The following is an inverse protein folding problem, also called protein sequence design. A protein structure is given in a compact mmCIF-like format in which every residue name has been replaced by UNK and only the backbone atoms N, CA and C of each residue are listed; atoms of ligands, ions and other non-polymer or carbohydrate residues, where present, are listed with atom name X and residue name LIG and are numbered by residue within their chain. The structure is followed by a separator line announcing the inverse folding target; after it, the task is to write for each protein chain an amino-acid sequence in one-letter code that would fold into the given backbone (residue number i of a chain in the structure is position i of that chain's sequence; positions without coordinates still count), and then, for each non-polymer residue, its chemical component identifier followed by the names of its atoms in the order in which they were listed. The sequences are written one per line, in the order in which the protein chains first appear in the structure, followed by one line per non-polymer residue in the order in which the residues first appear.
data_IF_270415983585
#
_entry.id   IF_270415983585
#
_cell.length_a   1.000
_cell.length_b   1.000
_cell.length_c   1.000
_cell.angle_alpha   90.00
_cell.angle_beta   90.00
_cell.angle_gamma   90.00
#
_symmetry.space_group_name_H-M   'P 1'
#
loop_
_entity.id
_entity.type
_entity.pdbx_description
1 polymer ?
#
# COMPACT_ATOMS: atom_id res chain seq x y z
N UNK A 1 -3.35 29.02 74.03
CA UNK A 1 -4.63 28.83 72.83
C UNK A 1 -4.50 30.15 72.32
N UNK A 2 -3.60 30.34 70.95
CA UNK A 2 -3.68 30.83 69.99
C UNK A 2 -3.10 30.13 68.77
N UNK A 3 -3.97 29.86 67.63
CA UNK A 3 -3.23 29.58 66.58
C UNK A 3 -2.93 30.27 65.31
N UNK A 4 -1.52 29.70 64.75
CA UNK A 4 -0.71 30.75 63.30
C UNK A 4 -1.54 30.36 62.94
N UNK A 5 -2.12 31.34 61.96
CA UNK A 5 -2.42 31.55 60.42
C UNK A 5 -1.55 31.03 59.35
N UNK A 6 -1.42 30.26 58.75
CA UNK A 6 -0.70 29.83 57.27
C UNK A 6 -1.89 30.80 56.28
N UNK A 7 -1.22 31.38 55.99
CA UNK A 7 -1.54 32.47 54.78
C UNK A 7 -1.18 31.24 53.18
N UNK A 8 -1.85 30.79 52.87
CA UNK A 8 -1.96 29.68 51.71
C UNK A 8 -1.88 31.06 50.41
N UNK A 9 -1.19 31.57 49.77
CA UNK A 9 -0.90 32.48 48.44
C UNK A 9 -1.11 30.91 47.52
N UNK A 10 -2.21 31.20 47.02
CA UNK A 10 -3.09 30.32 46.05
C UNK A 10 -2.46 31.00 44.55
N UNK A 11 -1.64 30.06 43.92
CA UNK A 11 -1.29 30.99 42.35
C UNK A 11 -1.66 30.52 41.95
N UNK A 12 -3.10 31.03 41.07
CA UNK A 12 -4.02 30.79 40.23
C UNK A 12 -3.35 31.25 38.65
N UNK A 13 -2.54 30.19 38.25
CA UNK A 13 -1.91 30.12 36.76
C UNK A 13 -3.27 30.08 36.22
N UNK A 14 -3.85 31.11 35.60
CA UNK A 14 -4.55 31.41 34.24
C UNK A 14 -3.38 31.04 33.17
N UNK A 15 -4.24 29.95 32.36
CA UNK A 15 -3.86 28.94 31.47
C UNK A 15 -4.66 30.05 30.75
N UNK A 16 -3.79 30.98 30.03
CA UNK A 16 -4.58 31.42 28.84
C UNK A 16 -4.37 30.97 27.69
N UNK A 17 -4.96 30.02 26.88
CA UNK A 17 -5.18 29.66 25.80
C UNK A 17 -4.75 30.45 25.26
N UNK A 18 -3.02 30.13 24.10
CA UNK A 18 -2.12 30.54 23.77
C UNK A 18 -3.16 29.96 22.43
N UNK A 19 -4.07 31.34 22.02
CA UNK A 19 -4.32 30.61 20.54
C UNK A 19 -3.39 30.62 19.69
N UNK A 20 -2.96 29.81 19.19
CA UNK A 20 -1.77 29.37 18.38
C UNK A 20 -1.90 30.24 17.60
N UNK A 21 -1.27 31.78 16.97
CA UNK A 21 -1.47 32.58 16.05
C UNK A 21 -0.58 32.19 15.12
N UNK A 22 -1.05 31.81 13.87
CA UNK A 22 -0.41 31.25 12.61
C UNK A 22 -0.90 30.02 11.97
N UNK A 23 -1.75 28.88 12.74
CA UNK A 23 -1.87 27.91 11.47
C UNK A 23 -3.28 28.19 10.71
N UNK A 24 -3.09 27.72 9.83
CA UNK A 24 -4.47 27.78 8.72
C UNK A 24 -5.33 26.88 9.32
N UNK A 25 -6.67 27.80 9.43
CA UNK A 25 -7.87 26.65 9.82
C UNK A 25 -7.97 25.59 8.79
N UNK A 26 -8.27 24.48 9.32
CA UNK A 26 -8.59 22.79 8.81
C UNK A 26 -10.16 23.27 7.83
N UNK A 27 -11.12 24.22 8.10
CA UNK A 27 -11.95 24.26 7.39
C UNK A 27 -12.41 25.82 7.20
N UNK A 28 -12.54 26.19 5.60
CA UNK A 28 -12.70 27.34 5.57
C UNK A 28 -13.80 27.09 4.72
N UNK A 29 -14.54 28.48 4.26
CA UNK A 29 -15.47 28.79 2.87
C UNK A 29 -14.86 29.92 1.88
N UNK A 30 -14.86 29.93 0.88
CA UNK A 30 -14.83 30.92 -0.13
C UNK A 30 -15.62 31.14 -0.83
N UNK A 31 -16.40 32.54 -0.55
CA UNK A 31 -17.76 33.26 -0.96
C UNK A 31 -17.16 33.80 -2.35
N UNK A 32 -17.66 33.22 -3.66
CA UNK A 32 -17.97 34.49 -4.40
C UNK A 32 -18.68 34.96 -4.79
N UNK A 33 -18.69 36.69 -5.17
CA UNK A 33 -20.10 37.17 -5.17
C UNK A 33 -19.83 37.95 -6.44
N UNK A 34 -20.98 37.76 -7.79
CA UNK A 34 -21.10 38.50 -8.73
C UNK A 34 -22.56 39.44 -8.72
N UNK A 35 -22.21 40.39 -9.09
CA UNK A 35 -23.00 41.70 -8.87
C UNK A 35 -23.68 41.19 -10.63
N UNK A 36 -24.81 40.68 -10.76
CA UNK A 36 -25.63 40.52 -12.29
C UNK A 36 -26.56 41.41 -12.86
N UNK A 37 -26.47 42.42 -11.77
CA UNK A 37 -27.79 43.49 -12.16
C UNK A 37 -27.62 44.62 -11.04
N UNK A 38 -28.03 45.49 -11.65
CA UNK A 38 -28.38 46.43 -10.60
C UNK A 38 -30.21 47.07 -10.25
N UNK A 39 -30.59 47.57 -9.64
CA UNK A 39 -31.91 47.91 -8.81
C UNK A 39 -31.65 48.85 -8.30
N UNK A 40 -32.78 49.76 -7.95
CA UNK A 40 -32.46 50.31 -6.47
C UNK A 40 -32.52 49.97 -5.16
N UNK A 41 -31.67 50.67 -4.35
CA UNK A 41 -31.39 50.21 -2.96
C UNK A 41 -31.09 49.05 -3.03
N UNK A 42 -30.42 48.60 -3.77
CA UNK A 42 -29.80 47.19 -3.86
C UNK A 42 -28.60 46.38 -2.91
N UNK A 43 -29.33 45.59 -2.21
CA UNK A 43 -27.82 45.47 -1.21
C UNK A 43 -28.05 43.89 -1.45
N UNK A 44 -26.55 42.81 -1.05
CA UNK A 44 -26.35 41.63 -1.21
C UNK A 44 -25.87 41.03 0.34
N UNK A 45 -26.21 40.19 0.91
CA UNK A 45 -25.68 39.91 2.08
C UNK A 45 -25.52 39.00 2.40
N UNK A 46 -24.21 38.18 2.70
CA UNK A 46 -24.44 36.85 3.11
C UNK A 46 -23.66 37.07 4.33
N UNK A 47 -24.19 35.61 5.62
CA UNK A 47 -23.19 35.69 6.59
C UNK A 47 -23.25 33.96 6.92
N UNK A 48 -22.04 34.18 7.54
CA UNK A 48 -21.64 32.52 8.03
C UNK A 48 -21.55 32.58 9.42
N UNK A 49 -22.17 31.28 10.28
CA UNK A 49 -22.36 31.31 11.93
C UNK A 49 -21.58 29.64 11.93
N UNK A 50 -20.83 29.25 12.83
CA UNK A 50 -21.39 27.64 13.46
C UNK A 50 -21.95 27.26 14.82
N UNK A 51 -22.22 26.53 15.35
CA UNK A 51 -22.95 26.01 16.30
C UNK A 51 -21.66 26.67 17.35
N UNK A 52 -20.59 27.37 17.43
CA UNK A 52 -19.54 27.94 18.35
C UNK A 52 -19.61 29.31 18.19
N UNK A 53 -20.37 30.27 17.34
CA UNK A 53 -20.29 31.36 16.65
C UNK A 53 -20.51 32.39 15.69
N UNK A 54 -20.10 33.50 15.54
CA UNK A 54 -20.69 34.07 14.43
C UNK A 54 -18.85 33.90 13.72
N UNK A 55 -19.10 33.91 11.87
CA UNK A 55 -17.89 33.54 11.88
C UNK A 55 -17.71 34.74 10.79
N UNK A 56 -18.22 35.42 9.98
CA UNK A 56 -18.21 36.76 8.91
C UNK A 56 -19.38 37.00 8.36
N UNK A 57 -19.06 37.61 7.78
CA UNK A 57 -19.97 38.41 6.61
C UNK A 57 -19.72 39.37 5.35
N UNK A 58 -20.56 39.11 4.02
CA UNK A 58 -19.65 39.75 2.83
C UNK A 58 -21.00 40.51 3.00
N UNK A 59 -21.11 42.07 2.49
CA UNK A 59 -22.12 42.75 2.07
C UNK A 59 -21.53 43.88 0.68
N UNK A 60 -22.66 43.55 0.01
CA UNK A 60 -22.22 44.20 -1.44
C UNK A 60 -23.07 44.77 -1.88
N UNK A 61 -23.23 46.44 -2.63
CA UNK A 61 -24.26 47.35 -3.13
C UNK A 61 -23.82 47.08 -4.61
N UNK A 62 -25.23 46.40 -5.42
CA UNK A 62 -25.07 46.68 -6.60
C UNK A 62 -25.61 48.07 -7.23
N UNK A 63 -24.82 48.52 -7.94
CA UNK A 63 -24.75 49.79 -9.11
C UNK A 63 -24.17 50.24 -10.31
N UNK A 64 -25.03 50.30 -11.09
CA UNK A 64 -24.77 50.57 -12.39
C UNK A 64 -22.59 50.42 -13.27
N UNK A 65 -22.38 50.89 -12.15
CA UNK A 65 -21.10 50.66 -12.08
C UNK A 65 -19.99 49.67 -11.91
N UNK A 66 -20.89 48.63 -11.09
CA UNK A 66 -20.55 47.33 -10.56
C UNK A 66 -20.62 46.46 -11.00
N UNK A 67 -21.82 46.13 -12.00
CA UNK A 67 -22.25 45.16 -12.53
C UNK A 67 -21.14 44.12 -13.74
N UNK A 68 -21.74 43.10 -13.32
CA UNK A 68 -19.91 42.24 -13.19
C UNK A 68 -18.65 42.02 -12.54
N UNK A 69 -18.95 43.24 -11.45
CA UNK A 69 -17.30 42.70 -10.49
C UNK A 69 -17.70 41.58 -9.65
N UNK A 70 -16.78 40.90 -9.57
CA UNK A 70 -16.44 39.50 -9.21
C UNK A 70 -16.25 39.62 -7.53
N UNK A 71 -16.54 39.04 -6.42
CA UNK A 71 -16.08 39.80 -4.89
C UNK A 71 -15.79 38.41 -4.49
N UNK A 72 -14.53 38.13 -3.94
CA UNK A 72 -14.27 37.14 -2.95
C UNK A 72 -13.88 37.28 -1.75
N UNK A 73 -14.90 36.55 -0.47
CA UNK A 73 -14.76 36.56 0.77
C UNK A 73 -14.12 35.36 1.37
N UNK A 74 -13.02 35.32 1.74
CA UNK A 74 -12.54 34.25 2.55
C UNK A 74 -13.03 34.04 4.37
N UNK A 75 -13.64 33.14 4.10
CA UNK A 75 -14.52 32.98 5.81
C UNK A 75 -13.77 31.88 6.79
N UNK A 76 -13.23 31.79 7.76
CA UNK A 76 -12.17 31.12 8.24
C UNK A 76 -13.49 30.02 9.48
N UNK A 77 -13.11 28.93 9.45
CA UNK A 77 -14.44 28.30 10.50
C UNK A 77 -13.40 28.23 11.75
N UNK A 78 -13.82 27.96 12.75
CA UNK A 78 -13.65 27.76 14.20
C UNK A 78 -13.13 25.97 14.47
N UNK A 79 -12.10 25.90 14.94
CA UNK A 79 -11.70 24.50 15.13
C UNK A 79 -12.95 23.82 15.96
N UNK A 80 -12.99 22.51 15.87
CA UNK A 80 -14.27 21.20 16.42
C UNK A 80 -15.47 22.06 15.80
N UNK A 81 -15.99 22.76 14.84
CA UNK A 81 -17.50 22.81 15.26
C UNK A 81 -18.04 21.82 14.54
N UNK A 82 -19.36 21.72 14.55
CA UNK A 82 -20.01 20.47 14.14
C UNK A 82 -20.62 20.59 13.29
N UNK A 83 -21.45 22.33 13.02
CA UNK A 83 -22.31 22.28 11.82
C UNK A 83 -22.14 24.14 11.74
N UNK A 84 -22.13 24.33 10.17
CA UNK A 84 -21.79 26.08 10.22
C UNK A 84 -23.58 26.40 9.58
N UNK A 85 -23.86 27.56 9.16
CA UNK A 85 -25.01 27.83 8.95
C UNK A 85 -25.07 29.09 7.89
N UNK A 86 -25.01 28.91 6.52
CA UNK A 86 -25.02 30.04 5.37
C UNK A 86 -26.13 30.78 5.28
N UNK A 87 -26.58 32.19 5.88
CA UNK A 87 -27.29 32.98 5.60
C UNK A 87 -27.09 33.71 4.37
N UNK A 88 -28.10 34.18 3.88
CA UNK A 88 -27.94 34.71 2.29
C UNK A 88 -29.65 35.44 2.38
N UNK A 89 -29.08 37.09 2.31
CA UNK A 89 -30.01 37.97 2.32
C UNK A 89 -30.22 39.30 0.92
N UNK A 90 -30.69 39.30 -0.23
CA UNK A 90 -30.09 39.45 -0.92
C UNK A 90 -31.61 40.40 -1.24
N UNK A 91 -32.01 41.48 -1.25
CA UNK A 91 -32.83 42.73 -1.20
C UNK A 91 -32.67 43.96 -2.22
N UNK A 92 -33.84 44.55 -3.20
CA UNK A 92 -33.64 45.38 -3.95
C UNK A 92 -34.84 46.25 -4.10
N UNK A 93 -34.76 47.53 -3.98
CA UNK A 93 -36.66 48.38 -3.81
C UNK A 93 -36.58 48.57 -5.07
N UNK A 94 -38.00 48.56 -5.56
CA UNK A 94 -38.72 49.12 -6.58
C UNK A 94 -37.95 50.66 -6.99
N UNK A 95 -38.07 50.67 -8.72
CA UNK A 95 -38.21 51.99 -8.89
C UNK A 95 -39.36 51.87 -10.28
N UNK A 96 -40.16 52.20 -10.08
CA UNK A 96 -40.91 52.41 -11.86
C UNK A 96 -42.09 51.12 -11.69
N UNK A 97 -42.17 50.64 -12.45
CA UNK A 97 -42.54 49.36 -13.07
C UNK A 97 -42.04 47.73 -12.57
N UNK A 98 -40.71 47.87 -11.95
CA UNK A 98 -40.32 46.83 -12.12
C UNK A 98 -40.37 46.32 -10.43
N UNK A 99 -40.98 45.24 -9.97
CA UNK A 99 -41.43 44.46 -8.60
C UNK A 99 -40.62 44.10 -7.69
N UNK A 100 -40.46 44.73 -6.60
CA UNK A 100 -39.47 44.58 -5.01
C UNK A 100 -39.11 43.29 -5.49
N UNK A 101 -37.71 43.07 -4.98
CA UNK A 101 -37.55 41.55 -5.15
C UNK A 101 -36.61 41.55 -3.24
N UNK A 102 -37.31 40.41 -2.59
CA UNK A 102 -36.55 40.10 -1.50
C UNK A 102 -36.17 38.47 -1.80
N UNK A 103 -34.92 37.75 -1.56
CA UNK A 103 -34.58 36.25 -1.13
C UNK A 103 -33.60 36.61 -0.15
N UNK A 104 -34.79 35.41 0.36
CA UNK A 104 -33.59 34.79 1.80
C UNK A 104 -33.50 33.65 1.65
N UNK A 105 -32.32 32.72 1.91
CA UNK A 105 -32.18 31.62 1.77
C UNK A 105 -31.51 31.31 3.63
N UNK A 106 -31.41 30.23 4.04
CA UNK A 106 -30.54 29.72 5.33
C UNK A 106 -30.34 28.58 5.01
N UNK A 107 -29.38 27.95 5.17
CA UNK A 107 -28.93 26.18 4.64
C UNK A 107 -27.63 26.18 5.97
N UNK A 108 -28.04 24.97 6.73
CA UNK A 108 -27.00 24.53 7.45
C UNK A 108 -26.68 23.01 6.73
N UNK A 109 -25.26 22.99 7.23
CA UNK A 109 -24.39 22.44 6.77
C UNK A 109 -23.06 21.50 7.95
N UNK A 110 -23.48 20.49 7.80
CA UNK A 110 -22.79 19.41 8.96
C UNK A 110 -21.59 18.94 8.58
N UNK A 111 -20.54 19.34 9.49
CA UNK A 111 -18.77 18.80 9.56
C UNK A 111 -19.32 17.59 8.36
N UNK A 112 -19.47 16.36 8.73
CA UNK A 112 -19.41 15.14 7.71
C UNK A 112 -19.76 15.33 6.33
N UNK A 113 -21.14 16.15 6.16
CA UNK A 113 -21.15 16.91 4.43
C UNK A 113 -20.46 17.94 4.47
N UNK A 114 -19.50 18.34 4.83
CA UNK A 114 -18.92 19.67 4.45
C UNK A 114 -18.21 19.85 3.06
N UNK A 115 -17.74 18.81 2.50
CA UNK A 115 -17.66 18.30 1.01
C UNK A 115 -18.10 17.72 -0.14
N UNK A 116 -19.59 17.41 0.40
CA UNK A 116 -20.43 16.77 -0.01
C UNK A 116 -20.78 17.41 -1.43
N UNK A 117 -20.70 18.31 -1.25
CA UNK A 117 -21.41 19.42 -2.94
C UNK A 117 -19.57 20.50 -2.99
N UNK A 118 -20.22 20.48 -3.94
CA UNK A 118 -18.98 21.59 -5.29
C UNK A 118 -18.55 22.70 -4.67
N UNK A 119 -20.14 23.04 -4.34
CA UNK A 119 -20.12 24.29 -4.62
C UNK A 119 -21.68 24.78 -4.02
N UNK A 120 -22.29 25.44 -3.32
CA UNK A 120 -23.69 25.84 -2.85
C UNK A 120 -23.36 27.35 -3.72
N UNK A 121 -25.06 27.49 -4.66
CA UNK A 121 -25.52 28.31 -5.44
C UNK A 121 -26.48 28.93 -5.08
N UNK A 122 -26.63 30.49 -4.55
CA UNK A 122 -27.24 31.53 -4.32
C UNK A 122 -27.64 32.45 -5.49
N UNK A 123 -28.60 32.54 -6.15
CA UNK A 123 -28.80 33.29 -6.90
C UNK A 123 -29.94 34.41 -6.69
N UNK A 124 -30.05 35.32 -6.34
CA UNK A 124 -31.31 36.22 -6.66
C UNK A 124 -31.00 37.69 -6.37
N UNK A 125 -32.09 38.47 -6.56
CA UNK A 125 -32.47 39.92 -7.13
C UNK A 125 -31.10 40.32 -8.10
N UNK A 126 -29.91 40.54 -7.58
CA UNK A 126 -28.81 40.98 -8.75
C UNK A 126 -27.77 40.53 -8.13
N UNK A 127 -27.46 40.00 -7.31
CA UNK A 127 -26.39 38.86 -6.84
C UNK A 127 -26.35 37.35 -7.33
N UNK A 128 -24.98 36.81 -7.42
CA UNK A 128 -24.89 35.58 -7.96
C UNK A 128 -24.03 35.00 -7.01
N UNK A 129 -24.07 34.37 -5.48
CA UNK A 129 -22.98 34.28 -4.68
C UNK A 129 -23.30 32.86 -5.00
N UNK A 130 -21.94 32.25 -4.49
CA UNK A 130 -21.06 30.91 -4.74
C UNK A 130 -20.19 30.81 -3.80
N UNK A 131 -20.61 29.53 -3.14
CA UNK A 131 -20.11 29.32 -1.91
C UNK A 131 -19.31 27.61 -1.76
N UNK A 132 -17.85 27.82 -1.87
CA UNK A 132 -16.97 26.71 -2.51
C UNK A 132 -16.36 26.48 -0.80
N UNK A 133 -16.95 24.75 0.01
CA UNK A 133 -16.33 24.85 0.68
C UNK A 133 -14.70 24.16 0.69
N UNK A 134 -13.69 24.38 1.67
CA UNK A 134 -12.45 24.23 1.51
C UNK A 134 -12.30 23.31 2.91
N UNK A 135 -11.76 22.43 2.06
CA UNK A 135 -10.99 21.39 3.19
C UNK A 135 -10.34 20.05 2.43
N UNK A 136 -9.43 19.82 2.41
CA UNK A 136 -8.23 18.89 1.74
C UNK A 136 -8.86 17.35 2.09
N UNK A 137 -9.62 16.86 0.98
CA UNK A 137 -9.72 15.55 1.53
C UNK A 137 -9.09 14.41 0.26
N UNK A 138 -8.51 13.41 0.81
CA UNK A 138 -7.45 12.48 -0.16
C UNK A 138 -8.32 10.87 -0.36
N UNK A 139 -8.38 10.75 -1.35
CA UNK A 139 -8.30 8.94 -1.56
C UNK A 139 -7.54 8.04 -0.51
N UNK A 140 -6.48 8.42 -0.91
CA UNK A 140 -5.38 7.65 -0.50
C UNK A 140 -4.29 8.54 1.18
N UNK A 141 -5.42 8.94 2.18
CA UNK A 141 -4.54 8.77 3.48
C UNK A 141 -3.62 8.17 3.80
N UNK A 142 -2.55 8.01 3.25
CA UNK A 142 -1.73 6.87 3.38
C UNK A 142 -0.58 7.31 3.38
N UNK A 143 0.78 7.88 4.61
CA UNK A 143 1.68 7.86 4.21
C UNK A 143 3.28 7.20 4.54
N UNK A 144 3.82 6.69 3.93
CA UNK A 144 4.62 7.14 2.56
C UNK A 144 3.49 6.57 1.92
N UNK A 145 3.60 7.18 0.20
CA UNK A 145 3.18 7.33 -0.53
C UNK A 145 4.23 6.84 -2.41
N UNK A 146 4.40 6.42 -2.85
CA UNK A 146 5.42 5.73 -4.14
C UNK A 146 4.87 6.73 -5.35
N UNK A 147 6.16 7.40 -5.81
CA UNK A 147 6.30 8.61 -6.81
C UNK A 147 5.07 8.10 -8.24
N UNK A 148 5.17 6.77 -8.04
CA UNK A 148 4.23 6.53 -9.46
C UNK A 148 2.76 6.49 -9.08
N UNK A 149 2.49 6.80 -8.03
CA UNK A 149 0.89 7.05 -7.54
C UNK A 149 0.17 8.22 -7.41
N UNK A 150 -1.08 8.09 -8.46
CA UNK A 150 -1.92 9.34 -8.36
C UNK A 150 -2.68 9.86 -6.99
N UNK A 151 -2.46 10.71 -6.90
CA UNK A 151 -3.29 11.72 -5.55
C UNK A 151 -4.44 12.41 -6.17
N UNK A 152 -5.62 11.96 -5.56
CA UNK A 152 -6.82 12.68 -5.88
C UNK A 152 -7.32 13.48 -4.50
N UNK A 153 -7.09 14.89 -4.74
CA UNK A 153 -7.71 15.63 -3.78
C UNK A 153 -8.89 16.62 -4.07
N UNK A 154 -9.97 16.34 -2.78
CA UNK A 154 -10.98 17.36 -3.23
C UNK A 154 -11.20 18.18 -2.04
N UNK A 155 -12.14 19.24 -2.34
CA UNK A 155 -12.69 20.36 -1.28
C UNK A 155 -11.72 21.33 -1.63
N UNK A 156 -11.43 21.88 -2.74
CA UNK A 156 -10.56 23.18 -2.86
C UNK A 156 -10.76 23.99 -3.93
N UNK A 157 -10.02 24.96 -4.29
CA UNK A 157 -10.14 26.08 -5.55
C UNK A 157 -8.68 26.46 -6.14
N UNK A 158 -8.42 26.89 -5.65
CA UNK A 158 -7.08 27.42 -5.90
C UNK A 158 -5.67 26.27 -5.20
N UNK A 159 -4.73 25.56 -6.22
CA UNK A 159 -4.51 24.66 -5.39
C UNK A 159 -3.05 24.69 -5.64
N UNK A 160 -2.33 24.68 -4.46
CA UNK A 160 -0.75 24.60 -4.24
C UNK A 160 0.11 23.48 -3.69
N UNK A 161 1.09 23.38 -4.32
CA UNK A 161 1.88 22.59 -3.93
C UNK A 161 3.58 22.75 -3.40
N UNK A 162 4.23 21.87 -2.90
CA UNK A 162 5.74 22.60 -2.04
C UNK A 162 6.32 21.14 -1.86
N UNK A 163 7.74 20.97 -2.69
CA UNK A 163 8.36 20.28 -2.48
C UNK A 163 9.17 20.25 -1.18
N UNK A 164 9.17 19.30 -0.23
CA UNK A 164 10.19 19.83 0.90
C UNK A 164 9.97 21.54 1.56
N UNK A 165 11.13 21.77 1.95
CA UNK A 165 10.98 23.52 2.31
C UNK A 165 11.04 24.44 1.20
N UNK A 166 10.94 23.90 0.14
CA UNK A 166 10.66 24.51 -1.15
C UNK A 166 9.36 26.16 -1.34
N UNK A 167 9.58 26.60 -2.41
CA UNK A 167 8.72 27.39 -2.30
C UNK A 167 7.25 26.73 -2.87
N UNK A 168 6.28 27.16 -2.12
CA UNK A 168 4.81 27.29 -2.88
C UNK A 168 4.57 27.40 -4.24
N UNK A 169 3.95 26.40 -4.92
CA UNK A 169 3.93 26.53 -7.14
C UNK A 169 2.34 26.01 -7.07
N UNK A 170 1.50 27.26 -8.08
CA UNK A 170 0.07 26.91 -8.40
C UNK A 170 0.33 25.53 -9.16
N UNK A 171 -0.62 24.23 -8.92
CA UNK A 171 -0.40 23.32 -9.17
C UNK A 171 -2.09 23.68 -10.44
N UNK A 172 -3.06 24.17 -9.76
CA UNK A 172 -4.09 24.52 -10.31
C UNK A 172 -5.19 25.71 -9.70
N UNK A 173 -6.13 26.11 -10.69
CA UNK A 173 -6.86 27.40 -10.04
C UNK A 173 -8.24 27.20 -10.34
N UNK A 174 -9.22 27.77 -9.56
CA UNK A 174 -10.73 27.52 -9.53
C UNK A 174 -11.07 26.18 -9.97
N UNK A 175 -11.31 25.14 -9.26
CA UNK A 175 -11.06 23.66 -9.04
C UNK A 175 -11.60 23.06 -8.07
N UNK A 176 -11.86 22.48 -8.16
CA UNK A 176 -12.57 22.12 -6.38
C UNK A 176 -11.87 20.57 -6.80
N UNK A 177 -11.08 19.63 -6.99
CA UNK A 177 -10.50 18.50 -7.12
C UNK A 177 -9.32 18.68 -8.28
N UNK A 178 -8.36 18.31 -7.74
CA UNK A 178 -6.89 17.93 -8.34
C UNK A 178 -6.42 16.40 -8.76
N UNK A 179 -6.06 15.99 -9.56
CA UNK A 179 -5.87 14.20 -9.79
C UNK A 179 -4.39 14.71 -10.34
N UNK A 180 -3.46 14.57 -9.72
CA UNK A 180 -2.14 14.42 -9.37
C UNK A 180 -0.86 13.54 -9.46
N UNK A 181 -0.42 13.22 -10.47
CA UNK A 181 0.76 11.96 -10.25
C UNK A 181 1.96 12.21 -9.75
N UNK A 182 2.71 11.94 -8.72
CA UNK A 182 3.09 12.23 -7.90
C UNK A 182 4.63 12.70 -8.77
N UNK A 183 4.86 11.80 -9.66
CA UNK A 183 6.47 11.77 -10.24
C UNK A 183 6.40 12.95 -11.02
N UNK A 184 5.17 13.15 -11.49
CA UNK A 184 5.36 13.76 -12.86
C UNK A 184 5.57 15.44 -12.20
N UNK A 185 4.84 15.70 -10.91
CA UNK A 185 5.54 16.93 -10.10
C UNK A 185 7.12 16.54 -9.83
N UNK A 186 7.69 15.73 -9.33
CA UNK A 186 8.85 15.61 -9.41
C UNK A 186 10.10 15.46 -10.58
N UNK A 187 9.18 15.16 -11.33
CA UNK A 187 10.66 15.55 -12.77
C UNK A 187 10.11 16.83 -13.32
N UNK A 188 9.19 17.87 -13.20
CA UNK A 188 8.80 18.58 -13.89
C UNK A 188 9.76 20.11 -12.75
N UNK A 189 10.06 19.24 -11.77
CA UNK A 189 11.33 20.39 -10.92
C UNK A 189 12.66 19.76 -10.72
N UNK A 190 13.05 18.99 -11.89
CA UNK A 190 14.34 18.10 -12.06
C UNK A 190 14.76 17.08 -10.81
N UNK A 191 13.72 16.19 -10.18
CA UNK A 191 14.08 15.78 -9.00
C UNK A 191 13.99 14.30 -9.26
N UNK A 192 14.74 13.74 -9.17
CA UNK A 192 14.64 12.09 -9.15
C UNK A 192 14.77 11.64 -8.36
N UNK A 193 13.28 10.92 -7.41
CA UNK A 193 12.84 10.54 -6.02
C UNK A 193 14.14 9.50 -5.15
N UNK A 194 14.45 8.60 -6.61
CA UNK A 194 15.51 7.48 -6.28
C UNK A 194 16.78 7.75 -6.02
N UNK A 195 17.41 9.15 -5.82
CA UNK A 195 18.63 10.02 -5.66
C UNK A 195 18.42 10.66 -4.64
N UNK A 196 17.35 10.80 -4.08
CA UNK A 196 17.05 11.40 -2.87
C UNK A 196 17.49 10.76 -1.27
N UNK A 197 18.25 11.36 -0.49
CA UNK A 197 18.34 10.64 0.60
C UNK A 197 17.41 10.42 1.36
N UNK A 198 17.80 9.18 1.82
CA UNK A 198 16.15 9.18 3.35
C UNK A 198 16.69 9.94 4.66
N UNK A 199 15.15 10.71 4.77
CA UNK A 199 14.72 12.06 5.24
C UNK A 199 15.28 13.39 4.82
N UNK A 200 15.45 13.38 3.35
CA UNK A 200 15.40 14.26 2.82
C UNK A 200 14.24 15.70 3.03
N UNK A 201 14.59 16.69 3.09
CA UNK A 201 12.91 17.26 3.28
C UNK A 201 12.23 17.47 1.92
N UNK A 202 13.06 17.40 0.38
CA UNK A 202 13.04 16.96 -0.94
C UNK A 202 11.68 15.65 -0.91
N UNK A 203 12.08 14.61 0.01
CA UNK A 203 10.85 13.79 0.10
C UNK A 203 9.71 13.68 0.66
N UNK A 204 9.53 15.19 0.82
CA UNK A 204 8.05 15.47 1.05
C UNK A 204 7.55 15.91 0.43
N UNK A 205 6.02 16.05 -0.10
CA UNK A 205 5.03 16.91 -1.05
C UNK A 205 3.98 17.71 0.40
N UNK A 206 4.00 18.61 -0.04
CA UNK A 206 2.64 19.82 0.50
C UNK A 206 1.85 20.14 -0.42
N UNK A 207 0.86 20.03 -0.09
CA UNK A 207 -0.94 20.63 -0.64
C UNK A 207 -1.15 21.14 -0.15
N UNK A 208 -2.09 22.55 -0.69
CA UNK A 208 -3.06 23.66 0.16
C UNK A 208 -4.14 24.24 -1.11
N UNK A 209 -4.59 24.48 0.19
CA UNK A 209 -6.07 25.16 -1.17
C UNK A 209 -6.75 26.18 -0.43
N UNK A 210 -7.16 27.10 -0.91
CA UNK A 210 -7.71 28.79 -0.63
C UNK A 210 -8.02 29.47 -1.99
N UNK A 211 -7.72 30.59 -1.50
CA UNK A 211 -7.49 31.72 -2.52
C UNK A 211 -6.38 32.35 -2.81
N UNK A 212 -5.38 32.27 -4.03
CA UNK A 212 -4.37 32.74 -4.36
C UNK A 212 -4.27 34.36 -4.00
N UNK A 213 -5.51 34.92 -4.45
CA UNK A 213 -5.39 36.47 -4.89
C UNK A 213 -5.41 37.51 -3.46
N UNK A 214 -5.94 36.36 -2.37
CA UNK A 214 -6.19 37.02 -1.20
C UNK A 214 -5.02 36.68 -0.09
N UNK A 215 -4.08 35.52 -0.82
CA UNK A 215 -2.74 34.77 -0.24
C UNK A 215 -3.54 33.96 1.72
N UNK A 216 -4.81 33.94 1.09
CA UNK A 216 -5.32 32.78 2.25
C UNK A 216 -5.84 31.26 1.79
N UNK A 217 -5.33 30.37 2.66
CA UNK A 217 -5.30 28.84 2.18
C UNK A 217 -6.05 28.32 3.67
N UNK A 218 -6.09 26.98 3.51
CA UNK A 218 -6.49 26.09 4.73
C UNK A 218 -5.42 25.39 5.24
N UNK A 219 -5.55 24.34 6.06
CA UNK A 219 -4.53 23.72 6.58
C UNK A 219 -3.94 23.04 5.46
N UNK A 220 -2.60 22.35 5.43
CA UNK A 220 -1.80 21.96 4.30
C UNK A 220 -1.94 20.26 4.44
N UNK A 221 -2.03 19.16 3.46
CA UNK A 221 -1.71 17.74 3.61
C UNK A 221 -0.20 17.73 3.30
N UNK A 222 0.48 16.56 3.81
CA UNK A 222 1.70 16.52 3.70
C UNK A 222 1.86 14.85 3.46
N UNK A 223 2.71 14.13 2.22
CA UNK A 223 2.94 12.79 1.99
C UNK A 223 4.45 12.87 2.15
N UNK A 224 4.93 11.85 2.37
CA UNK A 224 6.18 11.88 2.32
C UNK A 224 6.60 10.43 1.41
N UNK A 225 6.85 10.67 0.60
CA UNK A 225 7.78 10.46 -1.15
C UNK A 225 8.90 9.12 -1.23
N UNK A 226 8.10 8.17 -1.40
CA UNK A 226 8.92 7.00 -1.50
C UNK A 226 9.40 6.81 -3.28
N UNK A 227 10.68 5.91 -3.17
CA UNK A 227 10.99 5.83 -4.69
C UNK A 227 10.23 4.18 -4.84
N UNK A 228 9.21 3.61 -6.23
CA UNK A 228 8.93 2.61 -6.35
C UNK A 228 8.96 1.69 -6.67
N UNK A 229 8.98 0.40 -6.11
CA UNK A 229 9.38 -0.87 -6.12
C UNK A 229 9.01 -1.25 -7.23
N UNK A 230 10.21 -2.12 -7.69
CA UNK A 230 9.71 -2.99 -9.49
C UNK A 230 8.50 -3.47 -9.40
N UNK A 231 7.60 -3.64 -10.62
CA UNK A 231 6.34 -4.19 -10.81
C UNK A 231 6.65 -5.50 -10.61
N UNK A 232 5.61 -5.99 -10.03
CA UNK A 232 5.49 -7.75 -10.21
C UNK A 232 4.77 -8.04 -11.52
N UNK A 233 5.43 -9.31 -12.07
CA UNK A 233 4.73 -9.64 -13.17
C UNK A 233 4.03 -11.18 -13.24
N UNK A 234 5.33 -11.85 -12.97
CA UNK A 234 4.95 -13.38 -12.62
C UNK A 234 5.84 -14.13 -11.46
N UNK A 235 5.45 -15.23 -11.22
CA UNK A 235 6.87 -15.84 -10.73
C UNK A 235 7.39 -16.72 -11.74
N UNK A 236 8.84 -17.12 -11.75
CA UNK A 236 9.59 -18.25 -12.52
C UNK A 236 10.05 -19.17 -12.07
N UNK A 237 10.95 -20.06 -12.89
CA UNK A 237 12.02 -21.04 -12.58
C UNK A 237 11.41 -21.75 -10.98
N UNK A 238 9.98 -22.15 -11.08
CA UNK A 238 9.14 -21.91 -9.69
C UNK A 238 9.40 -23.93 -9.96
N UNK A 239 10.17 -24.77 -8.87
CA UNK A 239 10.37 -26.22 -8.79
C UNK A 239 9.50 -26.86 -7.41
N UNK A 240 8.74 -27.84 -7.29
CA UNK A 240 8.22 -28.96 -6.26
C UNK A 240 9.78 -29.28 -5.97
N UNK A 241 9.05 -30.43 -4.57
CA UNK A 241 10.21 -30.59 -3.68
C UNK A 241 10.88 -31.72 -4.54
N UNK A 242 12.24 -32.10 -4.29
CA UNK A 242 12.50 -33.70 -5.24
C UNK A 242 12.42 -34.65 -4.72
N UNK A 243 11.86 -34.97 -3.37
CA UNK A 243 11.43 -35.90 -2.96
C UNK A 243 10.21 -35.59 -1.68
N UNK A 244 9.43 -36.26 -1.96
CA UNK A 244 8.37 -35.71 -0.77
C UNK A 244 8.47 -35.46 0.29
N UNK A 245 9.75 -35.82 1.01
CA UNK A 245 10.37 -35.39 2.44
C UNK A 245 11.18 -34.43 2.61
N UNK A 246 12.01 -33.80 1.67
CA UNK A 246 12.20 -32.90 1.20
C UNK A 246 11.97 -31.43 1.63
N UNK A 247 13.06 -30.66 1.79
CA UNK A 247 12.94 -29.54 1.75
C UNK A 247 13.45 -28.41 0.67
N UNK A 248 13.51 -28.83 -0.80
CA UNK A 248 14.41 -28.30 -1.58
C UNK A 248 13.55 -27.73 -2.45
N UNK A 249 12.55 -26.89 -3.03
CA UNK A 249 11.52 -26.64 -3.34
C UNK A 249 12.33 -24.95 -3.91
N UNK A 250 11.83 -24.43 -5.40
CA UNK A 250 12.58 -23.58 -5.65
C UNK A 250 11.45 -22.43 -6.18
N UNK A 251 11.70 -20.81 -5.77
CA UNK A 251 10.92 -19.87 -6.61
C UNK A 251 11.58 -18.92 -7.23
N UNK A 252 11.08 -18.13 -8.43
CA UNK A 252 11.91 -16.30 -8.63
C UNK A 252 10.64 -15.89 -8.97
N UNK A 253 11.05 -14.77 -8.75
CA UNK A 253 9.90 -13.26 -8.72
C UNK A 253 10.58 -12.79 -10.06
N UNK A 254 9.57 -12.45 -11.19
CA UNK A 254 9.78 -11.51 -12.20
C UNK A 254 8.93 -10.44 -11.83
N UNK A 255 10.49 -9.75 -12.18
CA UNK A 255 9.71 -7.75 -12.08
C UNK A 255 10.43 -6.76 -13.58
N UNK A 256 9.53 -5.92 -13.82
CA UNK A 256 9.36 -5.12 -14.83
C UNK A 256 10.33 -4.55 -15.21
N UNK A 257 11.04 -3.82 -13.81
CA UNK A 257 12.57 -2.86 -14.31
C UNK A 257 13.79 -3.40 -13.25
N UNK A 258 14.97 -3.29 -13.74
CA UNK A 258 16.33 -3.58 -13.22
C UNK A 258 16.26 -2.77 -11.57
N UNK A 259 16.84 -3.24 -11.06
CA UNK A 259 17.18 -1.98 -9.53
C UNK A 259 18.91 -1.33 -10.38
N UNK A 260 18.90 -0.15 -9.87
CA UNK A 260 20.48 0.33 -9.61
C UNK A 260 20.95 -0.07 -8.65
N UNK A 261 21.54 -1.28 -8.81
CA UNK A 261 22.50 -2.16 -7.87
C UNK A 261 23.43 -0.99 -7.16
N UNK A 262 23.89 -0.02 -7.17
CA UNK A 262 24.69 1.21 -6.78
C UNK A 262 24.00 2.53 -5.78
N UNK A 263 22.85 2.45 -5.59
CA UNK A 263 21.95 3.09 -5.50
C UNK A 263 20.74 2.58 -4.35
N UNK A 264 19.97 1.38 -4.98
CA UNK A 264 18.84 0.36 -4.26
C UNK A 264 19.18 -1.22 -4.18
N UNK A 265 18.52 -1.38 -3.21
CA UNK A 265 18.35 -2.81 -3.41
C UNK A 265 17.04 -3.33 -3.11
N UNK A 266 16.34 -4.42 -3.69
CA UNK A 266 15.29 -5.12 -3.71
C UNK A 266 15.78 -5.84 -2.10
N UNK A 267 14.57 -5.82 -1.08
CA UNK A 267 14.57 -6.53 -0.03
C UNK A 267 12.97 -7.58 -0.38
N UNK A 268 12.68 -8.57 -0.03
CA UNK A 268 12.11 -9.30 -0.28
C UNK A 268 11.45 -10.40 1.23
N UNK A 269 10.50 -10.53 1.46
CA UNK A 269 9.93 -11.70 2.67
C UNK A 269 9.15 -12.46 2.00
N UNK A 270 9.51 -13.18 2.77
CA UNK A 270 8.90 -14.92 2.17
C UNK A 270 7.76 -15.08 2.99
N UNK A 271 6.16 -15.27 3.20
CA UNK A 271 5.73 -15.56 3.92
C UNK A 271 5.02 -16.87 3.79
N UNK A 272 4.37 -17.82 4.55
CA UNK A 272 3.38 -18.96 4.40
C UNK A 272 2.26 -18.10 4.75
N UNK A 273 0.95 -18.96 3.90
CA UNK A 273 -0.67 -19.35 4.21
C UNK A 273 -1.17 -18.52 4.83
N UNK A 274 -0.24 -18.83 6.67
CA UNK A 274 -0.46 -18.35 7.82
C UNK A 274 0.24 -17.47 8.70
N UNK A 275 0.19 -16.21 7.80
CA UNK A 275 1.52 -15.45 7.56
C UNK A 275 2.44 -15.51 8.87
N UNK A 276 2.78 -17.32 8.85
CA UNK A 276 4.39 -17.44 9.35
C UNK A 276 4.94 -16.87 8.69
N UNK A 277 6.15 -15.65 9.16
CA UNK A 277 7.73 -15.84 8.38
C UNK A 277 8.21 -16.65 8.11
N UNK A 278 9.11 -17.09 6.83
CA UNK A 278 9.60 -18.11 6.45
C UNK A 278 11.40 -17.29 6.83
N UNK A 279 11.38 -16.30 6.14
CA UNK A 279 12.82 -15.27 6.28
C UNK A 279 12.50 -13.95 5.53
N UNK A 280 13.71 -13.15 5.45
CA UNK A 280 13.66 -11.86 4.44
C UNK A 280 15.02 -12.02 3.73
N UNK A 281 15.23 -11.61 2.78
CA UNK A 281 16.28 -11.75 1.99
C UNK A 281 16.92 -10.42 1.22
N UNK A 282 17.91 -9.55 1.10
CA UNK A 282 17.78 -8.24 -0.01
C UNK A 282 18.90 -8.82 -0.97
N UNK A 283 18.61 -8.64 -2.45
CA UNK A 283 19.78 -8.31 -3.01
C UNK A 283 21.11 -7.18 -2.75
N UNK A 284 22.28 -8.33 -3.34
CA UNK A 284 23.85 -7.41 -3.18
C UNK A 284 24.22 -6.99 -5.02
N UNK A 285 23.96 -7.28 -5.31
CA UNK A 285 24.04 -7.26 -6.65
C UNK A 285 22.17 -6.73 -7.80
N UNK A 286 22.47 -6.40 -8.97
CA UNK A 286 21.85 -6.39 -9.71
C UNK A 286 20.23 -7.52 -10.20
N UNK A 287 19.48 -6.74 -10.09
CA UNK A 287 18.73 -8.24 -10.74
C UNK A 287 18.98 -8.97 -12.25
N UNK A 288 18.59 -10.81 -11.92
CA UNK A 288 18.81 -11.23 -13.02
C UNK A 288 18.20 -11.11 -14.18
N UNK A 289 19.29 -10.53 -15.53
CA UNK A 289 17.92 -10.02 -16.98
C UNK A 289 17.51 -11.33 -17.34
N UNK A 290 16.28 -11.08 -17.46
CA UNK A 290 15.73 -12.64 -18.00
C UNK A 290 15.50 -12.19 -19.29
N UNK A 291 15.15 -10.83 -20.27
CA UNK A 291 14.65 -11.01 -21.30
C UNK A 291 15.00 -8.84 -21.40
N UNK A 292 14.79 -8.30 -22.60
CA UNK A 292 15.06 -7.18 -22.49
C UNK A 292 14.61 -6.09 -21.93
N UNK A 293 13.54 -6.45 -21.18
CA UNK A 293 12.06 -5.86 -20.12
C UNK A 293 12.06 -6.82 -18.78
N UNK A 294 12.60 -7.37 -18.86
CA UNK A 294 12.49 -7.98 -17.16
C UNK A 294 13.39 -8.81 -17.13
N UNK A 295 13.54 -9.12 -15.37
CA UNK A 295 14.61 -9.24 -14.48
C UNK A 295 13.78 -10.09 -13.43
N UNK A 296 14.69 -10.99 -13.18
CA UNK A 296 15.02 -11.48 -12.08
C UNK A 296 15.37 -11.64 -10.44
N UNK A 297 14.54 -11.86 -9.36
CA UNK A 297 14.92 -12.24 -8.35
C UNK A 297 14.76 -13.69 -7.65
N UNK A 298 15.77 -14.45 -7.65
CA UNK A 298 15.74 -15.64 -7.10
C UNK A 298 15.30 -16.23 -5.79
N UNK A 299 14.65 -16.79 -5.20
CA UNK A 299 15.09 -17.12 -3.70
C UNK A 299 16.02 -17.64 -3.27
N UNK A 300 16.84 -17.45 -2.08
CA UNK A 300 18.45 -18.02 -2.09
C UNK A 300 17.65 -19.40 -1.08
N UNK A 301 16.71 -18.87 -0.35
CA UNK A 301 16.66 -20.59 0.57
C UNK A 301 15.90 -21.69 0.34
N UNK A 302 16.08 -22.92 0.00
CA UNK A 302 15.01 -23.94 -0.14
C UNK A 302 13.66 -23.67 0.74
N UNK A 303 12.52 -24.00 -0.05
CA UNK A 303 11.01 -24.01 0.43
C UNK A 303 10.66 -25.19 0.38
N UNK A 304 10.00 -25.81 1.66
CA UNK A 304 9.16 -27.03 1.98
C UNK A 304 7.57 -26.81 1.40
N UNK A 305 7.03 -27.63 0.59
CA UNK A 305 6.04 -28.38 0.61
C UNK A 305 4.68 -26.88 0.94
N UNK A 306 4.04 -25.77 0.42
CA UNK A 306 3.43 -25.03 0.93
C UNK A 306 2.38 -23.94 -0.22
N UNK A 307 2.14 -23.34 0.63
CA UNK A 307 1.38 -21.99 0.20
C UNK A 307 2.27 -20.77 0.75
N UNK A 308 2.53 -19.72 -0.13
CA UNK A 308 3.23 -18.87 -0.19
C UNK A 308 2.79 -17.67 -0.58
N UNK A 309 3.54 -16.45 -0.15
CA UNK A 309 3.32 -15.04 -0.85
C UNK A 309 4.54 -14.47 -0.63
N UNK A 310 5.02 -13.51 -1.59
CA UNK A 310 6.16 -12.91 -1.14
C UNK A 310 5.27 -11.42 -0.69
N UNK A 311 6.14 -10.62 0.28
CA UNK A 311 6.19 -8.71 -0.01
C UNK A 311 7.78 -8.16 -0.14
N UNK A 312 7.46 -7.41 -0.74
CA UNK A 312 8.86 -6.84 -1.70
C UNK A 312 9.25 -5.49 -1.14
N UNK A 313 9.91 -4.75 -1.27
CA UNK A 313 10.09 -3.36 -1.55
C UNK A 313 11.67 -3.32 -1.80
N UNK A 314 11.81 -1.68 -2.52
CA UNK A 314 13.24 -1.50 -3.07
C UNK A 314 13.32 -0.27 -1.71
N UNK A 315 14.81 -0.58 -1.44
CA UNK A 315 15.63 0.72 -0.17
C UNK A 315 16.65 1.08 -0.54
N UNK A 316 17.00 2.29 -0.29
CA UNK A 316 18.60 2.82 -0.51
C UNK A 316 19.45 2.04 0.09
N UNK A 317 20.31 1.55 -0.98
CA UNK A 317 21.25 0.76 0.20
C UNK A 317 22.29 1.88 1.03
N UNK A 318 22.63 2.70 0.97
CA UNK A 318 23.13 4.08 1.54
C UNK A 318 22.90 4.34 2.69
N UNK A 319 21.44 4.34 3.33
CA UNK A 319 20.36 5.24 3.82
C UNK A 319 19.47 3.82 4.76
N UNK A 320 19.13 3.24 4.39
CA UNK A 320 18.30 2.04 4.86
C UNK A 320 19.27 0.87 5.75
N UNK A 321 18.50 0.67 6.81
CA UNK A 321 18.94 -0.70 7.12
C UNK A 321 17.33 -1.82 6.91
N UNK A 322 17.85 -2.92 6.63
CA UNK A 322 17.08 -4.43 5.81
C UNK A 322 16.30 -4.30 7.48
N UNK A 323 14.88 -4.09 7.88
CA UNK A 323 14.42 -4.52 8.74
C UNK A 323 13.11 -5.55 8.65
N UNK A 324 13.25 -6.27 8.77
CA UNK A 324 11.49 -7.17 9.07
C UNK A 324 10.97 -6.21 9.41
N UNK A 325 9.48 -6.25 8.52
CA UNK A 325 8.16 -5.99 9.49
C UNK A 325 8.21 -6.34 10.60
N UNK A 326 7.45 -5.95 11.63
CA UNK A 326 6.92 -6.37 12.63
C UNK A 326 5.12 -6.97 12.31
N UNK A 327 5.16 -8.12 12.91
CA UNK A 327 3.71 -8.59 11.86
C UNK A 327 2.71 -8.23 12.66
N UNK A 328 2.64 -7.48 14.04
CA UNK A 328 2.04 -6.78 14.19
C UNK A 328 1.39 -5.47 14.37
N UNK A 329 2.63 -4.85 13.40
CA UNK A 329 2.22 -3.43 13.69
C UNK A 329 1.73 -3.10 11.75
N UNK A 330 0.50 -3.55 11.71
CA UNK A 330 -0.60 -3.45 10.39
C UNK A 330 0.11 -2.30 9.58
N UNK A 331 0.87 -1.42 10.02
CA UNK A 331 1.05 0.13 9.06
C UNK A 331 2.50 -0.52 8.32
N UNK A 332 3.64 -0.97 8.70
CA UNK A 332 4.51 -1.47 7.98
C UNK A 332 4.15 -2.55 6.82
N UNK A 333 2.88 -3.19 6.63
CA UNK A 333 2.63 -3.99 5.56
C UNK A 333 2.15 -3.36 4.25
N UNK A 334 0.89 -2.15 4.82
CA UNK A 334 0.63 -1.35 3.57
C UNK A 334 1.04 -0.77 2.98
N UNK A 335 2.61 -0.81 2.72
CA UNK A 335 3.46 0.24 1.86
C UNK A 335 4.43 -1.03 1.16
N UNK A 336 4.14 -2.07 1.57
CA UNK A 336 5.00 -3.71 0.19
C UNK A 336 4.28 -3.63 -0.58
N UNK A 337 4.55 -4.12 -1.47
CA UNK A 337 3.80 -4.53 -2.50
C UNK A 337 4.07 -6.28 -2.09
N UNK A 338 2.57 -6.83 -2.56
CA UNK A 338 2.24 -7.86 -1.67
C UNK A 338 2.01 -8.67 -3.92
N UNK A 339 2.66 -10.10 -3.49
CA UNK A 339 2.82 -10.60 -4.77
C UNK A 339 1.72 -11.88 -4.26
N UNK A 340 0.68 -12.32 -5.30
CA UNK A 340 -0.11 -13.45 -5.35
C UNK A 340 0.31 -14.61 -5.07
N UNK A 341 -0.71 -15.38 -4.16
CA UNK A 341 0.04 -16.66 -3.79
C UNK A 341 0.48 -18.02 -4.72
N UNK A 342 1.16 -18.93 -4.52
CA UNK A 342 2.00 -19.88 -4.92
C UNK A 342 1.80 -20.89 -4.34
N UNK A 343 2.11 -22.11 -4.93
CA UNK A 343 2.29 -23.61 -4.42
C UNK A 343 3.44 -24.03 -4.68
N UNK A 344 4.57 -24.61 -3.62
CA UNK A 344 5.65 -25.61 -3.87
C UNK A 344 4.70 -26.61 -3.53
N UNK A 345 4.66 -28.01 -4.52
CA UNK A 345 4.04 -29.12 -4.77
C UNK A 345 5.20 -30.28 -4.26
N UNK A 346 4.98 -31.09 -3.27
CA UNK A 346 5.61 -32.18 -3.08
C UNK A 346 5.52 -32.91 -4.09
N UNK A 347 6.97 -33.76 -4.38
CA UNK A 347 6.99 -35.15 -5.51
C UNK A 347 6.53 -35.73 -4.37
N UNK A 348 5.89 -37.14 -5.58
CA UNK A 348 5.07 -37.95 -5.78
C UNK A 348 6.37 -39.27 -4.47
N UNK A 349 5.44 -39.10 -3.82
CA UNK A 349 6.56 -40.70 -2.90
C UNK A 349 6.26 -41.63 -3.60
N UNK A 350 7.41 -42.70 -3.28
CA UNK A 350 8.05 -43.46 -3.90
C UNK A 350 7.75 -44.87 -3.19
N UNK A 351 6.97 -45.83 -3.89
CA UNK A 351 6.38 -46.86 -2.74
C UNK A 351 6.25 -48.24 -3.38
N UNK A 352 6.65 -49.11 -2.81
CA UNK A 352 6.63 -50.86 -4.03
C UNK A 352 6.39 -51.46 -2.64
N UNK A 353 5.75 -52.96 -3.56
CA UNK A 353 5.68 -54.25 -3.02
C UNK A 353 7.09 -55.33 -3.44
N UNK A 354 7.17 -56.00 -2.56
CA UNK A 354 7.98 -57.23 -2.76
C UNK A 354 7.63 -58.72 -2.14
N UNK A 355 7.48 -59.69 -3.72
CA UNK A 355 7.05 -60.85 -2.72
C UNK A 355 7.81 -61.78 -3.84
N UNK A 356 7.84 -63.00 -2.86
CA UNK A 356 8.23 -64.38 -3.18
C UNK A 356 8.13 -64.39 -4.76
N UNK A 357 8.73 -65.05 -5.81
CA UNK A 357 8.42 -65.45 -7.16
C UNK A 357 8.34 -66.82 -7.05
N UNK A 358 9.63 -67.39 -6.70
CA UNK A 358 10.18 -68.53 -5.98
C UNK A 358 11.03 -68.75 -5.34
N UNK A 359 10.96 -69.94 -4.55
CA UNK A 359 11.63 -70.52 -3.35
C UNK A 359 12.96 -71.37 -4.17
N UNK A 360 14.52 -71.74 -3.33
CA UNK A 360 15.36 -72.43 -3.75
C UNK A 360 15.04 -73.77 -4.16
N UNK A 361 14.95 -74.44 -5.54
CA UNK A 361 14.42 -75.49 -6.40
C UNK A 361 15.04 -76.82 -5.37
N UNK A 362 16.57 -76.53 -5.05
CA UNK A 362 17.46 -77.49 -3.99
C UNK A 362 18.04 -77.05 -3.39
N UNK A 363 18.62 -77.58 -2.00
CA UNK A 363 19.32 -77.00 -0.95
C UNK A 363 20.60 -76.77 -1.76
N UNK A 364 20.66 -75.38 -0.86
CA UNK A 364 22.12 -74.48 -1.58
C UNK A 364 22.67 -74.37 -2.82
N UNK A 365 21.54 -74.30 -4.24
CA UNK A 365 21.35 -74.12 -5.22
C UNK A 365 21.87 -72.02 -5.15
N UNK A 366 20.84 -71.67 -4.87
CA UNK A 366 20.64 -70.22 -4.53
C UNK A 366 19.68 -69.74 -5.94
N UNK A 367 18.63 -70.15 -6.42
CA UNK A 367 18.20 -69.90 -7.70
C UNK A 367 16.87 -69.42 -6.83
N UNK A 368 16.51 -68.56 -5.72
CA UNK A 368 15.65 -68.23 -5.45
C UNK A 368 15.14 -66.71 -5.99
N UNK A 369 13.96 -66.23 -5.35
CA UNK A 369 13.30 -65.20 -6.61
C UNK A 369 12.15 -64.29 -5.67
N UNK A 370 12.70 -62.74 -5.92
CA UNK A 370 11.72 -61.83 -5.24
C UNK A 370 11.02 -60.93 -6.88
N UNK A 371 9.82 -60.66 -7.10
CA UNK A 371 9.10 -59.95 -7.51
C UNK A 371 9.16 -58.91 -6.84
N UNK A 372 10.30 -57.72 -7.14
CA UNK A 372 9.79 -56.20 -7.23
C UNK A 372 8.91 -55.60 -8.08
N UNK A 373 7.78 -54.96 -7.19
CA UNK A 373 6.86 -53.52 -8.12
C UNK A 373 6.94 -52.49 -7.10
N UNK A 374 7.02 -50.99 -8.21
CA UNK A 374 7.23 -50.24 -7.33
C UNK A 374 5.57 -49.50 -7.61
N UNK A 375 4.76 -49.45 -7.08
CA UNK A 375 3.84 -48.79 -6.89
C UNK A 375 2.69 -47.37 -6.87
N UNK A 376 3.90 -46.69 -6.59
CA UNK A 376 4.01 -45.31 -6.43
C UNK A 376 5.29 -44.64 -6.85
N UNK A 377 5.76 -43.03 -7.35
CA UNK A 377 6.83 -42.48 -7.72
C UNK A 377 6.41 -41.46 -8.87
N UNK A 378 7.39 -40.74 -9.08
CA UNK A 378 7.08 -39.49 -10.00
C UNK A 378 7.34 -40.56 -11.67
N UNK A 379 6.92 -39.75 -12.53
CA UNK A 379 6.91 -39.89 -13.94
C UNK A 379 8.58 -40.10 -14.41
N UNK A 380 8.94 -40.85 -15.28
CA UNK A 380 10.11 -40.47 -15.91
C UNK A 380 11.43 -40.68 -14.81
N UNK A 381 11.28 -41.49 -13.90
CA UNK A 381 12.26 -41.54 -12.89
C UNK A 381 12.64 -43.17 -12.96
N UNK A 382 14.01 -43.94 -13.42
CA UNK A 382 14.25 -45.09 -12.46
C UNK A 382 14.61 -44.83 -10.98
N UNK A 383 14.50 -46.65 -10.90
CA UNK A 383 14.72 -47.11 -9.57
C UNK A 383 16.08 -48.23 -9.44
N UNK A 384 16.34 -48.24 -7.90
CA UNK A 384 17.38 -49.03 -7.02
C UNK A 384 17.22 -49.45 -6.95
N UNK A 385 17.38 -50.82 -6.55
CA UNK A 385 16.98 -51.85 -5.05
C UNK A 385 18.76 -51.65 -4.25
N UNK A 386 18.33 -52.63 -2.70
CA UNK A 386 19.63 -52.98 -2.54
C UNK A 386 19.25 -53.97 -1.61
N UNK A 387 19.66 -54.94 -1.65
CA UNK A 387 19.19 -56.26 -0.81
C UNK A 387 20.65 -56.16 0.17
N UNK A 388 19.14 -56.68 1.30
CA UNK A 388 20.56 -57.43 2.81
C UNK A 388 19.47 -58.68 3.42
N UNK A 389 20.91 -59.58 3.31
CA UNK A 389 20.06 -60.71 3.89
C UNK A 389 20.24 -61.00 5.59
N UNK A 390 18.92 -61.18 6.24
CA UNK A 390 19.19 -61.28 7.60
C UNK A 390 19.73 -62.35 8.46
N UNK A 391 20.62 -62.36 9.19
CA UNK A 391 20.69 -63.81 9.89
C UNK A 391 20.58 -63.21 11.79
N UNK A 392 19.92 -63.31 11.92
CA UNK A 392 19.64 -62.91 13.31
C UNK A 392 18.92 -61.48 13.32
N UNK A 393 19.72 -61.19 13.96
CA UNK A 393 19.61 -59.72 14.16
C UNK A 393 20.97 -58.64 13.05
N UNK A 394 21.44 -59.24 12.39
CA UNK A 394 22.78 -58.64 11.77
C UNK A 394 21.87 -58.35 10.07
N UNK A 395 22.62 -57.40 9.44
CA UNK A 395 21.93 -57.17 8.38
C UNK A 395 23.40 -57.73 7.42
N UNK A 396 23.47 -58.31 6.52
CA UNK A 396 24.63 -58.84 5.71
C UNK A 396 23.98 -57.92 4.19
N UNK A 397 25.07 -57.24 3.90
CA UNK A 397 25.13 -56.42 2.18
C UNK A 397 24.64 -58.05 1.10
N UNK A 398 23.62 -58.29 0.96
CA UNK A 398 24.05 -59.37 -0.13
C UNK A 398 23.60 -58.75 -2.00
N UNK A 399 23.39 -57.77 -2.29
CA UNK A 399 23.64 -56.58 -3.18
C UNK A 399 23.24 -55.57 -2.96
N UNK A 400 24.61 -54.49 -3.25
CA UNK A 400 24.63 -53.35 -3.45
C UNK A 400 23.13 -52.75 -4.76
N UNK A 401 23.60 -51.34 -4.92
CA UNK A 401 22.30 -50.39 -5.62
C UNK A 401 22.33 -51.01 -7.14
N UNK A 402 21.34 -51.72 -7.50
CA UNK A 402 21.04 -52.24 -8.61
C UNK A 402 19.90 -51.44 -9.33
N UNK A 403 20.28 -51.10 -10.24
CA UNK A 403 19.44 -50.16 -10.96
C UNK A 403 18.37 -51.06 -12.07
N UNK A 404 17.29 -50.55 -12.67
CA UNK A 404 16.39 -51.01 -13.09
C UNK A 404 15.58 -50.07 -13.61
N UNK A 405 14.66 -50.36 -14.99
CA UNK A 405 13.71 -49.70 -15.60
C UNK A 405 12.01 -50.02 -15.21
N UNK A 406 11.60 -49.05 -16.06
CA UNK A 406 10.06 -49.62 -15.85
C UNK A 406 9.73 -49.68 -14.09
N UNK A 407 8.32 -50.32 -13.59
CA UNK A 407 8.12 -50.47 -12.55
C UNK A 407 7.85 -51.51 -11.82
N UNK A 408 8.56 -52.83 -12.56
CA UNK A 408 9.12 -54.07 -12.04
C UNK A 408 10.37 -54.62 -12.40
N UNK A 409 10.67 -55.64 -11.71
CA UNK A 409 11.82 -56.26 -11.56
C UNK A 409 12.02 -57.26 -11.03
N UNK A 410 13.03 -58.23 -11.32
CA UNK A 410 12.96 -59.61 -10.82
C UNK A 410 14.45 -59.76 -10.12
N UNK A 411 14.41 -60.27 -8.74
CA UNK A 411 15.57 -60.20 -7.79
C UNK A 411 15.87 -61.36 -7.74
N UNK A 412 16.90 -62.01 -8.49
CA UNK A 412 17.26 -63.75 -8.48
C UNK A 412 18.35 -63.73 -8.08
N UNK A 413 18.76 -65.13 -8.49
CA UNK A 413 19.92 -65.87 -7.43
C UNK A 413 20.17 -65.70 -6.03
N UNK A 414 19.09 -65.77 -5.31
CA UNK A 414 19.19 -65.68 -3.38
C UNK A 414 18.92 -67.19 -3.10
N UNK A 415 19.97 -67.39 -1.82
CA UNK A 415 20.05 -68.67 -0.75
C UNK A 415 18.55 -68.32 -0.10
N UNK A 416 18.42 -69.45 0.48
CA UNK A 416 17.48 -69.36 1.37
C UNK A 416 17.66 -68.35 2.60
N UNK A 417 16.84 -67.36 2.43
CA UNK A 417 16.70 -66.64 4.15
C UNK A 417 15.72 -65.73 4.14
N UNK A 418 16.02 -64.54 5.16
CA UNK A 418 15.25 -63.48 5.05
C UNK A 418 15.61 -62.36 4.68
N UNK A 419 14.94 -61.73 3.93
CA UNK A 419 15.56 -60.36 2.82
C UNK A 419 15.03 -59.33 3.10
N UNK A 420 15.86 -58.13 3.51
CA UNK A 420 15.33 -56.64 3.00
C UNK A 420 15.71 -55.89 2.28
N UNK A 421 14.39 -55.34 1.69
CA UNK A 421 14.80 -54.80 0.41
C UNK A 421 14.69 -53.07 0.44
N UNK A 422 15.44 -52.18 0.11
CA UNK A 422 15.10 -50.84 0.53
C UNK A 422 15.11 -50.47 -1.63
N UNK A 423 14.22 -49.52 -1.94
CA UNK A 423 14.23 -48.98 -3.01
C UNK A 423 14.49 -47.28 -2.89
N UNK A 424 14.82 -46.66 -4.15
CA UNK A 424 15.26 -45.65 -3.94
C UNK A 424 14.87 -44.98 -5.15
N UNK A 425 14.69 -44.08 -5.92
CA UNK A 425 14.46 -43.25 -7.33
C UNK A 425 15.80 -42.94 -7.60
N UNK A 426 15.52 -42.47 -8.93
CA UNK A 426 16.95 -41.82 -9.37
C UNK A 426 17.16 -41.03 -8.92
N UNK A 427 16.63 -39.81 -8.12
CA UNK A 427 16.58 -38.54 -7.74
C UNK A 427 17.40 -39.03 -6.06
N UNK A 428 17.41 -40.12 -5.50
CA UNK A 428 17.87 -40.45 -4.38
C UNK A 428 16.55 -40.96 -3.13
N UNK A 429 15.26 -40.79 -3.68
CA UNK A 429 14.15 -40.52 -2.82
C UNK A 429 13.81 -41.99 -2.38
N UNK A 430 14.06 -42.31 -1.38
CA UNK A 430 13.98 -43.87 -0.66
C UNK A 430 12.45 -43.86 -0.56
N UNK A 431 12.13 -44.86 -0.55
CA UNK A 431 10.91 -45.42 -0.72
C UNK A 431 9.88 -45.39 0.63
N UNK A 432 8.89 -44.76 1.35
CA UNK A 432 9.07 -44.96 2.56
C UNK A 432 7.73 -44.99 2.94
#
# INVERSE_FOLDING_TARGET
MYGKIKIIVQFIVFVLSINVFGQNPEYAYLVKTEITGYLHANNGSLSIKTNLGGIGSGNYFATASNVGNVYFDFMQLQDGFTQSTISIYNYAIRIANYPDCDYTREETILKEDFNNRSYLNYGGCSFQQRVYPLHIVGTDNTDPVCSLTTINLKGGYDWEYQIGNGGWKTLASATQSVNINIGDIYADNGIDINELPTGSAERSIHFQTGHKASNKFVARRTYTITGCSPVFVEYYDKTKTSCFYKTDGNIGIKLGRNIDSSKERLVVTLYKSDRVLIGQEHTTNSLIPLNSTNYGYMWPNNIDAGTYYFLYQTQNINLDIPTAPEIDDGSSWDKLVKTPSFTIEKATNVDFTAAPLNDESCFEIGDGEIQLEVTSGEAGRSYLYIVYKIEGTTEILERDWTSFSGTSTTINGLSKGKYRIKVKDSQGCLAK
#
